data_IF_994267710749
#
_entry.id   IF_994267710749
#
_cell.length_a   1.000
_cell.length_b   1.000
_cell.length_c   1.000
_cell.angle_alpha   90.00
_cell.angle_beta   90.00
_cell.angle_gamma   90.00
#
_symmetry.space_group_name_H-M   'P 1'
#
loop_
_entity.id
_entity.type
_entity.pdbx_description
1 polymer ?
#
# COMPACT_ATOMS: atom_id res chain seq x y z
N UNK A 1 45.90 31.77 -40.45
CA UNK A 1 45.50 33.20 -39.64
C UNK A 1 45.61 32.50 -37.95
N UNK A 2 45.89 33.12 -37.44
CA UNK A 2 45.87 32.92 -35.79
C UNK A 2 44.63 33.25 -35.07
N UNK A 3 43.64 32.38 -34.35
CA UNK A 3 42.61 32.57 -34.49
C UNK A 3 42.60 33.88 -32.84
N UNK A 4 41.86 35.01 -32.58
CA UNK A 4 42.17 35.93 -31.67
C UNK A 4 41.09 35.08 -30.22
N UNK A 5 41.78 35.82 -29.28
CA UNK A 5 41.17 35.36 -28.12
C UNK A 5 39.41 35.59 -28.21
N UNK A 6 38.89 36.31 -28.71
CA UNK A 6 37.76 37.12 -28.61
C UNK A 6 36.80 35.64 -29.65
N UNK A 7 37.57 34.95 -30.17
CA UNK A 7 36.53 34.09 -31.13
C UNK A 7 36.44 32.89 -29.89
N UNK A 8 36.58 32.82 -29.00
CA UNK A 8 36.74 31.57 -27.82
C UNK A 8 35.53 31.91 -26.48
N UNK A 9 35.90 33.26 -26.14
CA UNK A 9 34.96 33.65 -25.49
C UNK A 9 33.66 32.79 -25.00
N UNK A 10 32.81 33.04 -26.31
CA UNK A 10 31.51 32.33 -25.83
C UNK A 10 31.57 30.81 -25.79
N UNK A 11 32.86 30.07 -25.73
CA UNK A 11 32.70 28.59 -25.71
C UNK A 11 33.20 28.83 -24.43
N UNK A 12 34.45 29.77 -23.65
CA UNK A 12 34.40 30.11 -22.29
C UNK A 12 33.30 29.99 -21.36
N UNK A 13 32.59 31.13 -21.96
CA UNK A 13 31.19 31.30 -21.19
C UNK A 13 30.15 30.16 -21.07
N UNK A 14 29.92 29.24 -22.09
CA UNK A 14 29.12 28.16 -21.98
C UNK A 14 29.70 27.06 -21.36
N UNK A 15 31.26 26.73 -21.47
CA UNK A 15 31.64 25.82 -20.11
C UNK A 15 31.81 26.01 -18.83
N UNK A 16 31.74 27.67 -18.79
CA UNK A 16 31.81 27.89 -17.44
C UNK A 16 30.16 27.44 -16.59
N UNK A 17 28.99 28.24 -17.78
CA UNK A 17 27.83 28.06 -17.10
C UNK A 17 27.76 26.29 -16.99
N UNK A 18 28.32 25.27 -18.15
CA UNK A 18 28.16 23.95 -17.63
C UNK A 18 28.98 23.14 -16.57
N UNK A 19 29.98 23.91 -16.19
CA UNK A 19 30.82 23.59 -15.11
C UNK A 19 30.14 24.24 -13.82
N UNK A 20 29.30 25.27 -13.47
CA UNK A 20 28.29 25.24 -12.56
C UNK A 20 27.21 24.74 -12.28
N UNK A 21 26.61 24.69 -13.52
CA UNK A 21 25.49 23.73 -13.09
C UNK A 21 25.76 22.39 -12.77
N UNK A 22 26.95 21.68 -13.41
CA UNK A 22 27.23 20.07 -12.97
C UNK A 22 27.64 20.08 -11.46
N UNK A 23 28.08 21.09 -11.02
CA UNK A 23 28.87 21.24 -9.64
C UNK A 23 27.55 21.73 -8.72
N UNK A 24 26.56 22.56 -9.26
CA UNK A 24 25.25 22.73 -8.46
C UNK A 24 24.50 21.46 -8.13
N UNK A 25 24.44 20.78 -9.53
CA UNK A 25 23.85 19.06 -9.38
C UNK A 25 24.56 18.47 -8.55
N UNK A 26 25.80 17.95 -8.66
CA UNK A 26 26.34 17.45 -7.75
C UNK A 26 26.40 17.70 -6.49
N UNK A 27 26.44 18.73 -5.70
CA UNK A 27 26.20 19.31 -4.06
C UNK A 27 24.77 18.95 -4.33
N UNK A 28 23.71 19.65 -4.96
CA UNK A 28 22.40 19.48 -4.36
C UNK A 28 22.06 17.55 -4.29
N UNK A 29 22.79 16.87 -4.97
CA UNK A 29 22.34 15.76 -5.10
C UNK A 29 22.85 15.13 -4.17
N UNK A 30 24.06 15.76 -3.80
CA UNK A 30 24.81 15.55 -2.59
C UNK A 30 23.92 15.63 -1.34
N UNK A 31 23.50 16.55 -0.77
CA UNK A 31 22.86 17.24 0.04
C UNK A 31 21.17 16.63 0.19
N UNK A 32 20.44 16.35 -1.00
CA UNK A 32 19.47 15.62 -0.62
C UNK A 32 19.00 14.25 -0.93
N UNK A 33 20.02 13.34 -1.33
CA UNK A 33 20.23 11.72 -1.66
C UNK A 33 20.46 11.68 -0.38
N UNK A 34 19.87 10.74 0.28
CA UNK A 34 20.07 9.90 1.80
C UNK A 34 21.35 8.80 1.66
N UNK A 35 22.06 8.87 2.65
CA UNK A 35 23.15 8.06 2.81
C UNK A 35 23.15 6.74 2.24
N UNK A 36 21.41 6.29 2.66
CA UNK A 36 20.99 5.04 2.07
C UNK A 36 20.34 4.43 0.83
N UNK A 37 20.36 5.30 0.19
CA UNK A 37 20.11 5.57 -1.42
C UNK A 37 20.51 4.40 -2.04
N UNK A 38 20.36 3.22 -2.38
CA UNK A 38 21.10 2.19 -3.42
C UNK A 38 21.80 1.11 -3.12
N UNK A 39 21.41 0.85 -1.39
CA UNK A 39 22.22 -0.05 -0.38
C UNK A 39 21.32 -1.72 -1.39
N UNK A 40 20.39 -1.30 -1.65
CA UNK A 40 19.71 -3.07 -1.96
C UNK A 40 18.84 -2.55 -3.13
N UNK A 41 19.45 -1.38 -4.35
CA UNK A 41 18.33 -1.24 -5.10
C UNK A 41 18.16 0.26 -5.78
N UNK A 42 17.01 0.80 -6.16
CA UNK A 42 17.81 1.98 -6.80
C UNK A 42 16.02 2.83 -5.89
N UNK A 43 16.32 2.98 -4.74
CA UNK A 43 15.70 3.32 -4.11
C UNK A 43 15.94 3.78 -2.46
N UNK A 44 15.70 4.15 -1.48
CA UNK A 44 15.83 4.42 -0.24
C UNK A 44 15.66 3.07 0.68
N UNK A 45 16.72 2.68 1.27
CA UNK A 45 16.51 1.20 1.67
C UNK A 45 16.22 1.74 2.82
N UNK A 46 16.63 3.01 3.81
CA UNK A 46 16.20 3.51 5.05
C UNK A 46 14.38 3.27 5.38
N UNK A 47 13.62 3.19 4.03
CA UNK A 47 12.28 3.32 4.27
C UNK A 47 12.01 2.31 4.96
N UNK A 48 12.37 1.18 4.96
CA UNK A 48 12.39 -0.10 4.70
C UNK A 48 12.65 -0.09 6.14
N UNK A 49 13.74 0.45 7.06
CA UNK A 49 13.97 0.33 8.71
C UNK A 49 13.14 1.20 9.33
N UNK A 50 12.52 2.37 8.82
CA UNK A 50 11.36 2.91 9.29
C UNK A 50 10.06 2.33 8.93
N UNK A 51 9.72 1.94 8.77
CA UNK A 51 8.69 0.93 8.67
C UNK A 51 8.76 -0.15 9.75
N UNK A 52 9.93 -1.08 9.25
CA UNK A 52 10.02 -1.93 10.49
C UNK A 52 9.96 -1.31 11.93
N UNK A 53 10.37 -0.13 12.23
CA UNK A 53 10.76 0.30 13.46
C UNK A 53 9.05 0.83 14.13
N UNK A 54 8.32 1.15 12.98
CA UNK A 54 6.78 1.45 13.45
C UNK A 54 6.28 0.20 14.23
N UNK A 55 5.69 0.64 15.33
CA UNK A 55 4.96 -0.12 16.26
C UNK A 55 3.81 -0.82 15.94
N UNK A 56 3.56 -2.26 16.14
CA UNK A 56 2.51 -3.76 15.19
C UNK A 56 1.57 -2.98 15.89
N UNK A 57 0.56 -2.66 14.86
CA UNK A 57 -1.00 -2.06 15.17
C UNK A 57 -1.97 -3.09 14.63
N UNK A 58 -1.37 -4.55 14.19
CA UNK A 58 -2.38 -5.88 14.13
C UNK A 58 -2.33 -6.86 15.76
N UNK A 59 -3.16 -7.17 15.91
CA UNK A 59 -3.71 -8.83 17.13
C UNK A 59 -3.25 -9.80 16.40
N UNK A 60 -3.62 -9.83 15.20
CA UNK A 60 -3.03 -11.23 14.52
C UNK A 60 -4.46 -12.30 15.12
N UNK A 61 -4.87 -13.33 13.81
CA UNK A 61 -5.99 -13.95 13.85
C UNK A 61 -5.88 -14.71 15.55
N UNK A 62 -5.41 -15.15 16.35
CA UNK A 62 -5.39 -15.55 17.03
C UNK A 62 -5.99 -14.74 18.44
N UNK A 63 -5.71 -13.73 18.41
CA UNK A 63 -6.22 -12.86 19.29
C UNK A 63 -8.16 -12.25 19.10
N UNK A 64 -8.29 -12.60 18.22
CA UNK A 64 -9.21 -12.48 17.80
C UNK A 64 -10.23 -13.16 17.84
N UNK A 65 -9.83 -14.91 17.73
CA UNK A 65 -10.74 -15.77 17.71
C UNK A 65 -10.89 -16.35 19.15
N UNK A 66 -10.03 -16.00 20.29
CA UNK A 66 -10.37 -16.00 21.63
C UNK A 66 -11.66 -15.44 22.11
N UNK A 67 -12.10 -14.22 21.41
CA UNK A 67 -13.35 -13.66 21.84
C UNK A 67 -14.44 -13.79 20.45
N UNK A 68 -14.21 -14.21 19.30
CA UNK A 68 -15.17 -14.08 18.19
C UNK A 68 -14.85 -15.72 17.54
N UNK A 69 -14.87 -16.73 18.37
CA UNK A 69 -14.31 -18.39 17.68
C UNK A 69 -16.02 -18.53 16.42
N UNK A 70 -17.01 -18.11 17.47
CA UNK A 70 -18.32 -18.47 16.28
C UNK A 70 -18.08 -17.68 14.83
N UNK A 71 -18.18 -16.43 14.64
CA UNK A 71 -16.98 -15.70 13.47
C UNK A 71 -16.00 -16.48 12.87
N UNK A 72 -15.25 -17.19 13.66
CA UNK A 72 -14.11 -17.39 12.89
C UNK A 72 -14.15 -18.87 12.15
N UNK A 73 -15.09 -19.95 12.99
CA UNK A 73 -15.91 -21.15 12.80
C UNK A 73 -16.86 -20.69 11.52
N UNK A 74 -17.41 -19.89 11.37
CA UNK A 74 -18.02 -19.46 10.17
C UNK A 74 -17.17 -19.36 8.90
N UNK A 75 -16.28 -18.00 9.01
CA UNK A 75 -15.10 -18.22 7.95
C UNK A 75 -14.72 -19.58 7.78
N UNK A 76 -13.75 -20.10 8.31
CA UNK A 76 -13.84 -21.60 8.31
C UNK A 76 -14.47 -22.20 6.81
N UNK A 77 -15.85 -22.74 7.13
CA UNK A 77 -16.98 -23.03 6.35
C UNK A 77 -16.87 -22.10 4.79
N UNK A 78 -15.96 -21.51 4.64
CA UNK A 78 -16.39 -20.26 3.20
C UNK A 78 -14.99 -20.23 2.78
N UNK A 79 -15.08 -19.54 1.45
CA UNK A 79 -13.48 -19.36 0.80
C UNK A 79 -12.38 -18.37 1.30
N UNK A 80 -13.49 -17.52 2.20
CA UNK A 80 -12.05 -16.35 2.90
C UNK A 80 -11.05 -17.38 3.94
N UNK A 81 -11.39 -18.49 4.07
CA UNK A 81 -10.43 -18.97 5.41
C UNK A 81 -9.41 -18.84 5.15
N UNK A 82 -8.55 -17.97 4.51
CA UNK A 82 -7.34 -17.76 4.22
C UNK A 82 -6.68 -16.35 4.82
N UNK A 83 -8.02 -15.26 4.40
CA UNK A 83 -8.14 -13.99 4.57
C UNK A 83 -7.67 -14.00 6.05
N UNK A 84 -6.85 -12.86 6.55
CA UNK A 84 -6.73 -12.82 7.79
C UNK A 84 -8.22 -11.68 8.52
N UNK A 85 -8.40 -11.64 9.53
CA UNK A 85 -9.62 -10.87 10.35
C UNK A 85 -9.49 -9.04 9.40
N UNK A 86 -7.94 -9.19 10.11
CA UNK A 86 -7.82 -7.23 9.73
C UNK A 86 -7.41 -6.86 8.32
N UNK A 87 -7.58 -8.13 7.44
CA UNK A 87 -7.46 -7.29 6.03
C UNK A 87 -9.17 -7.02 5.45
N UNK A 88 -9.96 -7.14 6.70
CA UNK A 88 -11.23 -6.55 6.24
C UNK A 88 -11.63 -5.09 7.39
N UNK A 89 -11.13 -5.35 8.55
CA UNK A 89 -11.26 -5.17 9.87
C UNK A 89 -10.51 -3.81 10.32
N UNK A 90 -9.15 -3.99 9.43
CA UNK A 90 -8.05 -3.26 9.80
C UNK A 90 -7.45 -3.75 10.90
N UNK A 91 -6.44 -2.56 11.48
CA UNK A 91 -5.72 -2.88 12.64
C UNK A 91 -6.31 -2.83 13.98
N UNK A 92 -6.42 -4.03 14.65
CA UNK A 92 -7.14 -4.03 16.15
C UNK A 92 -6.19 -3.99 17.12
N UNK A 93 -5.09 -4.04 17.16
CA UNK A 93 -4.68 -4.55 18.25
C UNK A 93 -4.83 -4.03 19.50
N UNK A 94 -5.15 -2.19 19.25
CA UNK A 94 -5.78 -1.68 20.67
C UNK A 94 -7.04 -2.32 21.22
N UNK A 95 -8.08 -2.46 20.36
CA UNK A 95 -9.11 -3.43 20.51
C UNK A 95 -9.44 -4.63 21.18
N UNK A 96 -8.15 -5.71 20.20
CA UNK A 96 -7.79 -6.77 21.27
C UNK A 96 -7.45 -6.74 23.02
N UNK A 97 -6.65 -5.48 23.05
CA UNK A 97 -6.06 -5.72 24.28
C UNK A 97 -6.82 -4.94 25.37
N UNK A 98 -8.07 -4.14 24.56
CA UNK A 98 -8.90 -3.56 25.39
C UNK A 98 -10.47 -3.03 24.88
N UNK A 99 -10.79 -4.33 24.85
CA UNK A 99 -12.40 -4.61 23.78
C UNK A 99 -13.57 -3.63 24.24
N UNK A 100 -13.54 -3.46 25.21
CA UNK A 100 -14.79 -2.43 26.20
C UNK A 100 -14.69 -1.05 25.64
N UNK A 101 -13.40 -0.55 25.66
CA UNK A 101 -12.49 0.73 25.46
C UNK A 101 -12.46 1.35 24.24
N UNK A 102 -12.35 0.57 23.25
CA UNK A 102 -11.75 0.50 21.65
C UNK A 102 -12.62 -0.61 21.08
N UNK A 103 -14.33 0.05 20.58
CA UNK A 103 -14.83 -0.26 19.24
C UNK A 103 -14.16 -0.63 18.26
N UNK A 104 -14.22 -1.50 17.53
CA UNK A 104 -13.97 -1.41 15.95
C UNK A 104 -14.59 -0.77 15.43
N UNK A 105 -14.32 0.06 14.53
CA UNK A 105 -15.27 0.54 12.90
C UNK A 105 -15.47 -0.47 12.37
N UNK A 106 -16.68 -0.30 11.91
CA UNK A 106 -17.31 -1.59 10.90
C UNK A 106 -16.93 -1.13 9.67
N UNK A 107 -16.42 -2.00 8.96
CA UNK A 107 -16.24 -2.09 7.80
C UNK A 107 -17.60 -1.72 6.64
N UNK A 108 -17.06 -0.52 5.42
CA UNK A 108 -18.22 -0.61 4.87
C UNK A 108 -17.91 -1.65 3.89
N UNK A 109 -18.86 -2.61 3.72
CA UNK A 109 -18.84 -3.78 2.97
C UNK A 109 -18.50 -3.74 1.50
N UNK A 110 -19.45 -2.57 0.90
CA UNK A 110 -19.06 -2.57 -0.80
C UNK A 110 -17.76 -1.90 -1.16
N UNK A 111 -16.84 -0.96 -0.04
CA UNK A 111 -15.39 -0.57 -0.45
C UNK A 111 -14.34 -1.67 0.56
N UNK A 112 -15.33 -2.71 1.06
CA UNK A 112 -13.49 -3.40 1.13
C UNK A 112 -14.17 -5.12 0.33
N UNK A 113 -14.99 -4.99 0.20
CA UNK A 113 -15.42 -5.89 -0.73
C UNK A 113 -14.75 -5.78 -2.25
N UNK A 114 -15.06 -4.60 -2.80
CA UNK A 114 -14.42 -4.17 -3.98
C UNK A 114 -13.30 -4.00 -4.18
N UNK A 115 -12.11 -3.72 -3.10
CA UNK A 115 -11.18 -3.48 -2.77
C UNK A 115 -9.95 -4.84 -3.53
N UNK A 116 -10.55 -6.13 -3.52
CA UNK A 116 -10.04 -7.22 -4.02
C UNK A 116 -11.23 -7.37 -5.18
N UNK A 117 -12.77 -7.73 -5.49
CA UNK A 117 -13.21 -8.37 -5.86
C UNK A 117 -13.45 -7.17 -7.41
N UNK A 118 -13.34 -6.33 -7.20
CA UNK A 118 -13.22 -5.01 -8.71
C UNK A 118 -12.71 -5.58 -9.36
N UNK A 119 -13.32 -5.90 -11.03
CA UNK A 119 -12.54 -6.28 -11.98
C UNK A 119 -11.47 -5.72 -12.64
N UNK A 120 -10.65 -6.15 -12.75
CA UNK A 120 -9.05 -5.86 -13.32
C UNK A 120 -8.45 -7.05 -14.11
N UNK A 121 -8.03 -6.43 -15.47
CA UNK A 121 -7.42 -7.32 -16.23
C UNK A 121 -6.49 -8.00 -15.66
N UNK A 122 -5.40 -7.87 -14.58
CA UNK A 122 -3.75 -8.20 -14.02
C UNK A 122 -4.59 -9.49 -13.56
N UNK A 123 -5.67 -9.75 -12.85
CA UNK A 123 -5.95 -11.04 -11.80
C UNK A 123 -6.57 -12.20 -12.56
N UNK A 124 -5.95 -13.33 -11.86
CA UNK A 124 -6.33 -14.79 -13.05
C UNK A 124 -7.95 -14.64 -12.79
N UNK A 125 -8.38 -15.22 -14.31
CA UNK A 125 -10.13 -15.36 -14.89
C UNK A 125 -10.78 -16.55 -13.51
N UNK A 126 -9.68 -17.34 -12.96
CA UNK A 126 -10.67 -17.87 -11.91
C UNK A 126 -10.50 -17.19 -10.61
N UNK A 127 -10.35 -16.27 -10.54
CA UNK A 127 -10.62 -15.20 -8.88
C UNK A 127 -11.94 -14.34 -9.49
N UNK A 128 -13.07 -14.34 -8.74
CA UNK A 128 -14.39 -14.01 -8.25
C UNK A 128 -13.64 -12.73 -8.74
N UNK A 129 -14.43 -12.06 -9.81
CA UNK A 129 -14.41 -10.86 -10.10
C UNK A 129 -15.83 -9.88 -10.27
N UNK A 130 -16.08 -8.89 -10.30
CA UNK A 130 -17.64 -7.99 -10.56
C UNK A 130 -16.83 -6.86 -11.41
N UNK A 131 -17.54 -6.57 -12.22
CA UNK A 131 -18.08 -5.01 -12.26
C UNK A 131 -19.06 -4.16 -11.35
N UNK A 132 -18.91 -3.50 -10.43
CA UNK A 132 -19.84 -3.24 -9.63
C UNK A 132 -20.90 -2.56 -9.92
N UNK A 133 -20.95 -1.70 -10.84
CA UNK A 133 -21.82 -0.50 -11.21
C UNK A 133 -23.25 -1.56 -12.10
N UNK A 134 -22.74 -3.04 -12.31
CA UNK A 134 -23.29 -3.91 -13.62
C UNK A 134 -24.15 -4.91 -12.40
N UNK A 135 -23.37 -5.56 -11.39
CA UNK A 135 -23.52 -6.44 -10.63
C UNK A 135 -24.08 -5.65 -9.10
N UNK A 136 -24.33 -4.69 -8.84
CA UNK A 136 -24.93 -4.11 -7.66
C UNK A 136 -24.74 -2.92 -7.78
N UNK A 137 -25.21 -1.76 -8.42
CA UNK A 137 -24.92 -0.25 -9.19
C UNK A 137 -25.26 0.30 -7.71
N UNK A 138 -26.03 0.33 -6.63
CA UNK A 138 -26.31 1.26 -5.19
C UNK A 138 -26.67 -0.16 -4.18
N UNK A 139 -26.14 -1.17 -4.31
CA UNK A 139 -26.36 -1.99 -2.55
C UNK A 139 -25.04 -1.84 -2.22
N UNK A 140 -25.12 -2.39 -1.34
CA UNK A 140 -24.14 -3.17 -0.26
C UNK A 140 -24.08 -4.31 -0.59
N UNK A 141 -23.00 -4.93 -0.03
CA UNK A 141 -22.96 -6.17 -1.10
C UNK A 141 -22.91 -7.44 0.39
N UNK A 142 -23.39 -6.98 1.45
CA UNK A 142 -23.37 -7.37 2.50
C UNK A 142 -25.07 -7.73 2.88
N UNK A 143 -25.65 -6.99 1.68
CA UNK A 143 -27.46 -7.24 1.33
C UNK A 143 -27.56 -8.52 0.91
N UNK A 144 -27.00 -9.15 0.12
CA UNK A 144 -26.70 -10.60 -0.67
C UNK A 144 -26.30 -11.34 -0.24
N UNK A 145 -24.83 -11.15 0.52
CA UNK A 145 -23.44 -11.64 0.65
C UNK A 145 -23.35 -12.08 2.18
N UNK A 146 -23.33 -13.13 2.50
CA UNK A 146 -22.85 -13.56 3.94
C UNK A 146 -21.52 -13.12 3.86
N UNK A 147 -21.11 -11.80 5.15
CA UNK A 147 -19.79 -11.19 5.37
C UNK A 147 -18.74 -11.89 5.44
N UNK A 148 -18.79 -12.94 6.36
CA UNK A 148 -18.17 -14.03 6.76
C UNK A 148 -17.94 -15.62 6.41
N UNK A 149 -18.83 -15.34 5.30
CA UNK A 149 -18.89 -16.85 4.30
C UNK A 149 -19.68 -16.54 3.06
N UNK A 150 -19.15 -15.79 2.27
CA UNK A 150 -19.81 -15.27 1.28
C UNK A 150 -19.55 -16.51 0.10
N UNK A 151 -20.79 -17.18 -0.28
CA UNK A 151 -21.45 -17.90 -1.25
C UNK A 151 -21.46 -17.21 -2.62
N UNK A 152 -21.08 -17.91 -3.49
CA UNK A 152 -21.37 -17.46 -5.34
C UNK A 152 -22.55 -18.57 -5.39
N UNK A 153 -23.72 -18.11 -5.53
CA UNK A 153 -25.25 -19.06 -5.53
C UNK A 153 -25.35 -18.72 -7.34
#
# INVERSE_FOLDING_TARGET
>A
MKPRASDYVHLVRMAGLFAVGITAFVVLRWLMVPADFGELGHYRTGAVRDNMASPIVFAGQAACVECHADVAELRAKGKHVRVACESCHGALAAHAANPDKQAPVRPDPRRTCISCHSANISKPTSFPQVVPEEHAPEGSCAACHVVHNPKIS
#
